data_IF_283072043867
#
_entry.id   IF_283072043867
#
_cell.length_a   1.000
_cell.length_b   1.000
_cell.length_c   1.000
_cell.angle_alpha   90.00
_cell.angle_beta   90.00
_cell.angle_gamma   90.00
#
_symmetry.space_group_name_H-M   'P 1'
#
loop_
_entity.id
_entity.type
_entity.pdbx_description
1 polymer ?
#
# COMPACT_ATOMS: atom_id res chain seq x y z
N UNK A 1 12.69 -5.64 -9.03
CA UNK A 1 13.75 -4.81 -10.22
C UNK A 1 14.88 -3.67 -8.77
N UNK A 2 15.95 -4.41 -8.20
CA UNK A 2 17.04 -3.15 -7.17
C UNK A 2 18.00 -3.58 -8.26
N UNK A 3 18.11 -4.56 -8.64
CA UNK A 3 19.41 -5.32 -9.67
C UNK A 3 20.58 -4.50 -10.82
N UNK A 4 19.73 -3.24 -11.08
CA UNK A 4 20.34 -2.73 -12.28
C UNK A 4 20.44 -1.22 -11.93
N UNK A 5 19.92 -0.98 -11.35
CA UNK A 5 20.97 0.46 -10.86
C UNK A 5 19.53 1.09 -9.63
N UNK A 6 20.67 0.90 -8.61
CA UNK A 6 19.80 1.09 -6.78
C UNK A 6 19.08 2.67 -6.65
N UNK A 7 19.41 3.44 -7.74
CA UNK A 7 18.56 4.72 -7.58
C UNK A 7 17.75 5.16 -8.66
N UNK A 8 16.74 4.09 -9.43
CA UNK A 8 15.53 3.90 -9.50
C UNK A 8 14.29 3.93 -8.91
N UNK A 9 13.80 4.91 -8.34
CA UNK A 9 12.14 4.59 -8.13
C UNK A 9 11.20 4.38 -8.99
N UNK A 10 10.86 3.98 -9.32
CA UNK A 10 9.79 3.91 -10.36
C UNK A 10 8.78 4.77 -9.55
N UNK A 11 8.58 6.02 -9.93
CA UNK A 11 7.07 6.19 -9.34
C UNK A 11 5.50 5.21 -9.47
N UNK A 12 4.83 5.94 -8.70
CA UNK A 12 3.65 5.01 -8.29
C UNK A 12 2.58 5.48 -9.94
N UNK A 13 3.48 6.95 -10.15
CA UNK A 13 2.35 7.67 -11.23
C UNK A 13 2.46 7.15 -12.24
N UNK A 14 3.83 6.40 -12.70
CA UNK A 14 4.25 6.00 -13.82
C UNK A 14 3.23 4.80 -14.49
N UNK A 15 1.92 3.71 -13.33
CA UNK A 15 1.30 3.15 -13.39
C UNK A 15 -0.14 3.97 -13.76
N UNK A 16 -0.01 5.55 -13.36
CA UNK A 16 -1.54 5.35 -12.68
C UNK A 16 -2.00 6.07 -14.16
N UNK A 17 -1.56 6.85 -15.12
CA UNK A 17 -2.17 6.87 -16.37
C UNK A 17 -2.01 5.70 -17.17
N UNK A 18 -1.85 4.96 -17.13
CA UNK A 18 -1.65 3.50 -17.99
C UNK A 18 -3.29 2.92 -17.21
N UNK A 19 -3.48 2.74 -15.84
CA UNK A 19 -4.11 2.48 -15.08
C UNK A 19 -6.04 3.72 -15.44
N UNK A 20 -5.49 4.28 -15.28
CA UNK A 20 -7.09 5.93 -15.88
C UNK A 20 -7.40 5.37 -17.30
N UNK A 21 -6.74 5.36 -18.35
CA UNK A 21 -6.76 4.91 -19.74
C UNK A 21 -7.98 3.24 -19.29
N UNK A 22 -6.66 2.42 -18.81
CA UNK A 22 -7.41 0.74 -18.59
C UNK A 22 -8.71 0.52 -18.17
N UNK A 23 -9.21 1.50 -17.40
CA UNK A 23 -10.31 1.51 -16.48
C UNK A 23 -11.85 1.52 -17.48
N UNK A 24 -11.25 3.00 -18.13
CA UNK A 24 -11.97 3.34 -19.11
C UNK A 24 -12.67 2.23 -20.42
N UNK A 25 -11.53 2.09 -20.76
CA UNK A 25 -11.58 0.75 -21.87
C UNK A 25 -12.41 -0.63 -21.22
N UNK A 26 -12.06 -0.68 -19.89
CA UNK A 26 -12.45 -1.85 -19.33
C UNK A 26 -14.18 -1.74 -19.23
N UNK A 27 -14.59 -0.61 -19.08
CA UNK A 27 -16.12 -0.30 -19.36
C UNK A 27 -16.74 -0.30 -19.97
N UNK A 28 -15.97 0.20 -21.34
CA UNK A 28 -16.49 -0.34 -22.66
C UNK A 28 -16.60 -1.78 -23.00
N UNK A 29 -14.95 -2.09 -22.80
CA UNK A 29 -15.40 -4.04 -23.16
C UNK A 29 -16.36 -4.96 -22.15
N UNK A 30 -16.58 -4.47 -21.04
CA UNK A 30 -17.80 -4.99 -20.43
C UNK A 30 -18.57 -4.91 -20.15
N UNK A 31 -19.36 -3.34 -21.06
CA UNK A 31 -20.57 -3.20 -20.96
C UNK A 31 -20.75 -3.77 -22.69
N UNK A 32 -19.88 -4.00 -23.58
CA UNK A 32 -20.10 -4.57 -24.82
C UNK A 32 -20.23 -6.20 -24.35
N UNK A 33 -19.29 -7.02 -23.75
CA UNK A 33 -19.43 -8.43 -22.98
C UNK A 33 -20.91 -8.92 -22.40
N UNK A 34 -20.73 -7.67 -21.60
CA UNK A 34 -22.53 -7.70 -20.78
C UNK A 34 -23.84 -7.95 -22.02
N UNK A 35 -24.13 -6.65 -22.70
CA UNK A 35 -24.88 -6.55 -23.68
C UNK A 35 -24.68 -7.77 -24.66
N UNK A 36 -23.99 -8.43 -25.38
CA UNK A 36 -23.33 -9.00 -26.51
C UNK A 36 -23.28 -10.48 -26.11
N UNK A 37 -23.29 -10.85 -25.04
CA UNK A 37 -22.51 -12.50 -24.52
C UNK A 37 -23.58 -13.11 -23.44
N UNK A 38 -23.56 -11.73 -22.28
CA UNK A 38 -24.29 -12.04 -21.42
C UNK A 38 -25.69 -12.09 -21.15
N UNK A 39 -26.19 -11.40 -21.86
CA UNK A 39 -28.04 -10.81 -21.54
C UNK A 39 -28.33 -12.27 -22.60
N UNK A 40 -27.50 -12.11 -24.10
CA UNK A 40 -28.26 -13.18 -24.84
C UNK A 40 -28.17 -14.62 -24.39
N UNK A 41 -27.74 -15.46 -23.64
CA UNK A 41 -27.05 -16.29 -22.61
C UNK A 41 -28.22 -16.47 -21.50
N UNK A 42 -28.55 -15.31 -21.09
CA UNK A 42 -29.54 -15.89 -19.70
C UNK A 42 -30.83 -15.58 -20.45
N UNK A 43 -31.32 -15.26 -21.46
CA UNK A 43 -32.88 -15.24 -22.23
C UNK A 43 -33.64 -13.76 -21.19
N UNK A 44 -34.87 -14.51 -21.54
CA UNK A 44 -35.64 -13.25 -21.56
C UNK A 44 -35.80 -13.58 -19.59
N UNK A 45 -35.83 -12.51 -19.27
CA UNK A 45 -36.43 -12.74 -17.69
C UNK A 45 -37.93 -12.75 -17.67
N UNK A 46 -38.20 -13.71 -17.09
CA UNK A 46 -39.32 -14.92 -16.92
C UNK A 46 -40.06 -14.09 -15.52
N UNK A 47 -39.55 -13.42 -14.26
CA UNK A 47 -40.00 -12.75 -12.84
C UNK A 47 -40.35 -13.98 -12.22
N UNK A 48 -40.48 -15.28 -11.84
CA UNK A 48 -40.60 -16.39 -11.51
C UNK A 48 -39.79 -16.65 -10.52
N UNK A 49 -38.30 -16.07 -9.90
CA UNK A 49 -38.12 -15.31 -9.03
C UNK A 49 -37.89 -14.28 -8.23
N UNK A 50 -38.61 -13.69 -7.45
CA UNK A 50 -38.94 -12.21 -6.59
C UNK A 50 -37.43 -12.02 -6.85
N UNK A 51 -37.85 -10.76 -7.84
CA UNK A 51 -36.75 -9.83 -8.12
C UNK A 51 -36.37 -9.46 -6.23
N UNK A 52 -35.09 -10.14 -5.78
CA UNK A 52 -34.74 -9.65 -4.54
C UNK A 52 -34.46 -8.33 -4.49
N UNK A 53 -35.90 -7.90 -4.07
CA UNK A 53 -36.42 -6.13 -3.38
C UNK A 53 -34.85 -5.44 -3.67
N UNK A 54 -34.48 -4.92 -4.55
CA UNK A 54 -33.03 -3.69 -4.29
C UNK A 54 -32.97 -3.43 -3.05
N UNK A 55 -32.49 -3.79 -2.02
CA UNK A 55 -32.73 -2.93 -0.90
C UNK A 55 -33.16 -1.37 -0.85
N UNK A 56 -34.00 -1.00 -0.87
CA UNK A 56 -34.17 0.63 -1.33
C UNK A 56 -33.40 1.49 -0.42
N UNK A 57 -32.20 2.06 -0.58
CA UNK A 57 -31.30 3.01 0.55
C UNK A 57 -32.18 3.12 1.75
N UNK A 58 -31.49 2.62 2.78
CA UNK A 58 -32.48 2.80 4.27
C UNK A 58 -32.39 4.17 4.46
N UNK A 59 -33.04 5.09 4.97
CA UNK A 59 -32.55 6.43 5.22
C UNK A 59 -31.64 6.79 6.28
N UNK A 60 -31.01 5.74 6.83
CA UNK A 60 -30.06 5.15 7.58
C UNK A 60 -28.59 5.36 6.89
N UNK A 61 -28.65 4.67 5.95
CA UNK A 61 -27.91 4.40 4.35
C UNK A 61 -27.37 5.73 3.97
N UNK A 62 -28.83 5.97 3.69
CA UNK A 62 -28.47 7.41 2.42
C UNK A 62 -27.97 8.66 3.76
N UNK A 63 -28.58 8.94 5.05
CA UNK A 63 -27.88 9.74 5.99
C UNK A 63 -26.54 9.48 6.04
N UNK A 64 -26.12 7.97 5.81
CA UNK A 64 -24.61 7.34 6.23
C UNK A 64 -23.68 8.36 4.97
N UNK A 65 -24.30 8.30 3.98
CA UNK A 65 -23.55 8.63 2.51
C UNK A 65 -23.43 10.25 2.33
N UNK A 66 -24.64 10.87 3.06
CA UNK A 66 -24.59 12.36 3.26
C UNK A 66 -23.03 12.62 4.20
N UNK A 67 -23.40 11.79 5.57
CA UNK A 67 -21.99 12.08 6.76
C UNK A 67 -20.53 11.84 6.11
N UNK A 68 -20.75 10.68 5.00
CA UNK A 68 -19.55 10.51 4.68
C UNK A 68 -19.28 11.40 3.58
N UNK A 69 -19.94 11.88 2.65
CA UNK A 69 -19.54 12.75 1.65
C UNK A 69 -19.11 14.22 2.07
N UNK A 70 -19.66 15.02 3.68
CA UNK A 70 -19.28 15.71 4.56
C UNK A 70 -17.21 15.48 5.07
N UNK A 71 -17.25 14.19 5.64
CA UNK A 71 -15.77 13.41 5.76
C UNK A 71 -14.85 13.96 4.82
N UNK A 72 -15.50 13.14 3.83
CA UNK A 72 -14.71 13.24 2.27
C UNK A 72 -14.41 15.19 1.88
N UNK A 73 -15.34 15.77 1.42
CA UNK A 73 -15.11 17.32 1.44
C UNK A 73 -14.33 18.11 2.51
N UNK A 74 -14.56 17.28 3.85
CA UNK A 74 -13.83 17.87 5.15
C UNK A 74 -12.39 17.46 5.13
N UNK A 75 -11.96 16.15 4.87
CA UNK A 75 -10.38 16.02 4.42
C UNK A 75 -10.00 16.05 3.25
N UNK A 76 -10.48 16.57 2.20
CA UNK A 76 -10.06 17.13 1.12
C UNK A 76 -9.75 18.56 1.22
N UNK A 77 -10.62 19.04 1.90
CA UNK A 77 -10.25 20.52 2.64
C UNK A 77 -8.97 21.14 3.43
N UNK A 78 -9.00 19.45 4.52
CA UNK A 78 -7.88 19.14 5.54
C UNK A 78 -6.04 19.22 4.35
N UNK A 79 -6.36 18.11 3.51
CA UNK A 79 -5.54 18.16 2.74
C UNK A 79 -4.97 19.43 2.08
N UNK A 80 -6.27 19.95 1.42
CA UNK A 80 -6.04 21.53 0.79
C UNK A 80 -5.50 22.19 1.27
N UNK A 81 -5.32 22.38 2.78
CA UNK A 81 -4.76 23.25 3.98
C UNK A 81 -3.33 22.99 4.24
N UNK A 82 -2.81 21.12 3.61
CA UNK A 82 -1.77 20.95 4.40
C UNK A 82 -1.14 20.93 2.89
N UNK A 83 -1.26 21.50 1.72
CA UNK A 83 -0.69 20.81 1.04
C UNK A 83 -0.52 22.10 0.21
N UNK A 84 -1.84 23.57 0.27
CA UNK A 84 -1.51 25.07 -0.90
C UNK A 84 -0.47 25.98 0.48
N UNK A 85 -0.86 26.04 1.05
CA UNK A 85 0.06 27.70 2.08
C UNK A 85 1.37 26.99 1.93
N UNK A 86 2.18 28.20 2.08
CA UNK A 86 3.60 28.50 1.66
C UNK A 86 4.07 27.51 2.87
N UNK A 87 3.84 27.21 3.96
CA UNK A 87 4.03 26.94 5.14
C UNK A 87 3.77 25.19 5.26
N UNK A 88 3.45 24.80 4.26
CA UNK A 88 2.70 23.19 4.30
C UNK A 88 4.12 22.14 5.04
N UNK A 89 3.95 21.37 5.48
CA UNK A 89 5.57 20.42 5.80
C UNK A 89 5.28 19.62 4.94
N UNK A 90 4.22 19.18 4.15
CA UNK A 90 4.59 17.75 3.26
C UNK A 90 4.83 19.12 1.47
N UNK A 91 5.32 20.09 1.34
CA UNK A 91 6.29 20.75 0.17
C UNK A 91 7.62 20.23 0.53
N UNK A 92 8.41 20.44 -0.56
CA UNK A 92 10.17 20.19 -0.70
C UNK A 92 10.32 21.43 -0.18
N UNK A 93 10.91 21.60 1.14
CA UNK A 93 11.68 22.77 1.67
C UNK A 93 12.92 23.46 0.95
N UNK A 94 13.10 23.06 -0.27
CA UNK A 94 14.16 24.08 -1.22
C UNK A 94 13.41 24.32 -2.25
N UNK A 95 12.46 24.36 -2.95
CA UNK A 95 12.14 24.39 -4.50
C UNK A 95 10.44 24.73 -4.39
N UNK A 96 9.99 24.15 -3.16
CA UNK A 96 8.50 24.92 -3.23
C UNK A 96 7.67 24.04 -5.02
N UNK A 97 8.29 23.28 -5.31
CA UNK A 97 7.99 22.47 -6.70
C UNK A 97 6.58 21.51 -5.82
N UNK A 98 5.73 21.51 -6.71
CA UNK A 98 4.42 20.07 -6.49
C UNK A 98 4.84 18.90 -7.21
N UNK A 99 5.77 18.87 -8.03
CA UNK A 99 6.24 18.06 -8.95
C UNK A 99 7.78 17.76 -9.03
N UNK A 100 7.94 16.34 -8.82
CA UNK A 100 9.47 15.77 -8.29
C UNK A 100 9.50 15.42 -7.49
N UNK A 101 9.92 14.30 -6.79
CA UNK A 101 10.70 14.01 -5.36
C UNK A 101 10.32 14.35 -4.26
N UNK A 102 8.83 15.06 -4.40
CA UNK A 102 8.01 15.38 -3.18
C UNK A 102 7.77 14.50 -2.10
N UNK A 103 7.91 14.66 -0.81
CA UNK A 103 7.67 13.89 0.30
C UNK A 103 6.06 13.85 -0.10
N UNK A 104 5.31 14.14 -0.46
CA UNK A 104 3.56 14.27 -1.04
C UNK A 104 3.48 12.97 -1.72
N UNK A 105 4.12 12.28 -3.13
CA UNK A 105 5.04 11.32 -3.73
C UNK A 105 5.10 10.06 -2.73
N UNK A 106 5.78 10.53 -1.65
CA UNK A 106 5.73 9.07 -1.25
C UNK A 106 4.85 8.55 -0.29
N UNK A 107 4.40 9.75 0.46
CA UNK A 107 3.25 10.00 1.40
C UNK A 107 2.31 9.40 0.90
N UNK A 108 2.23 9.31 -0.49
CA UNK A 108 0.48 9.73 -1.33
C UNK A 108 -0.41 8.48 -0.86
N UNK A 109 -0.24 7.13 -0.51
CA UNK A 109 -0.59 5.68 -0.09
C UNK A 109 -0.89 6.02 1.30
N UNK A 110 -0.40 7.07 2.14
CA UNK A 110 -0.66 7.43 3.99
C UNK A 110 -1.89 8.07 3.66
N UNK A 111 -1.57 9.01 2.66
CA UNK A 111 -2.98 10.60 2.63
C UNK A 111 -4.06 10.04 2.42
N UNK A 112 -4.07 8.71 0.86
CA UNK A 112 -5.15 8.41 0.57
C UNK A 112 -5.69 7.47 1.59
N UNK A 113 -4.65 6.68 2.71
CA UNK A 113 -5.31 5.88 3.60
C UNK A 113 -6.70 6.71 4.80
N UNK A 114 -5.32 8.12 5.03
CA UNK A 114 -6.59 8.49 6.30
C UNK A 114 -7.69 9.55 5.52
N UNK A 115 -7.72 9.82 4.20
CA UNK A 115 -9.34 10.26 3.61
C UNK A 115 -10.05 8.88 3.66
N UNK A 116 -9.99 8.39 3.50
CA UNK A 116 -10.68 6.66 3.06
C UNK A 116 -10.98 6.43 4.73
N UNK A 117 -10.30 6.50 5.64
CA UNK A 117 -10.24 6.33 7.22
C UNK A 117 -11.58 7.32 7.00
N UNK A 118 -11.33 8.30 7.08
CA UNK A 118 -12.22 9.71 7.34
C UNK A 118 -13.51 9.41 6.93
N UNK A 119 -13.29 9.19 5.72
CA UNK A 119 -14.86 9.01 4.75
C UNK A 119 -15.69 7.32 5.57
N UNK A 120 -14.89 6.56 5.89
CA UNK A 120 -15.50 5.27 6.67
C UNK A 120 -15.89 5.19 7.97
N UNK A 121 -15.47 6.50 8.69
CA UNK A 121 -15.84 6.54 9.96
C UNK A 121 -16.97 7.68 10.03
N UNK A 122 -17.22 8.20 8.92
CA UNK A 122 -18.40 9.44 8.66
C UNK A 122 -19.62 8.96 8.20
N UNK A 123 -19.26 7.74 7.10
CA UNK A 123 -20.55 6.73 7.18
C UNK A 123 -20.62 6.28 8.00
N UNK A 124 -19.39 5.23 8.74
CA UNK A 124 -20.08 4.29 9.79
C UNK A 124 -20.81 4.97 11.11
N UNK A 125 -20.34 6.20 11.70
CA UNK A 125 -20.69 7.38 12.69
C UNK A 125 -23.05 7.58 11.65
N UNK A 126 -22.80 7.90 10.34
CA UNK A 126 -23.76 8.62 9.95
C UNK A 126 -25.11 7.37 9.60
N UNK A 127 -24.60 6.10 9.07
CA UNK A 127 -25.57 4.74 8.86
C UNK A 127 -26.11 4.76 10.35
N UNK A 128 -25.29 4.59 11.46
CA UNK A 128 -24.86 4.50 12.98
C UNK A 128 -24.53 2.83 12.77
N UNK A 129 -24.04 1.70 11.58
CA UNK A 129 -23.55 0.75 11.73
C UNK A 129 -21.97 0.87 12.82
N UNK A 130 -21.49 1.91 13.27
CA UNK A 130 -20.49 1.60 14.27
C UNK A 130 -20.60 3.43 15.36
N UNK A 131 -21.35 2.15 16.61
CA UNK A 131 -21.84 2.64 17.63
C UNK A 131 -21.10 2.83 18.97
N UNK A 132 -19.97 1.97 19.00
CA UNK A 132 -18.64 2.20 19.95
C UNK A 132 -17.66 1.83 19.40
N UNK A 133 -16.54 2.48 19.71
CA UNK A 133 -15.50 1.72 19.44
C UNK A 133 -14.96 0.80 19.53
N UNK A 134 -15.52 -0.16 20.35
CA UNK A 134 -15.70 -1.55 20.24
C UNK A 134 -16.04 -2.30 18.67
N UNK A 135 -17.23 -1.99 18.20
CA UNK A 135 -17.65 -2.36 16.99
C UNK A 135 -16.42 -1.62 16.09
N UNK A 136 -15.79 -0.79 16.15
CA UNK A 136 -14.81 -0.08 15.21
C UNK A 136 -13.57 -1.51 15.59
N UNK A 137 -13.23 -1.67 16.41
CA UNK A 137 -12.04 -2.75 16.25
C UNK A 137 -12.50 -3.95 15.90
N UNK A 138 -13.64 -4.63 16.21
CA UNK A 138 -14.12 -5.78 16.18
C UNK A 138 -14.32 -5.61 14.43
N UNK A 139 -14.79 -4.71 13.59
CA UNK A 139 -14.73 -4.19 11.66
C UNK A 139 -13.24 -4.81 11.47
N UNK A 140 -12.29 -3.66 12.02
CA UNK A 140 -10.47 -3.96 11.42
C UNK A 140 -10.43 -5.17 11.85
N UNK A 141 -10.77 -5.90 13.11
CA UNK A 141 -10.19 -7.46 13.39
C UNK A 141 -10.90 -7.99 11.99
N UNK A 142 -12.19 -7.37 11.73
CA UNK A 142 -12.89 -8.98 10.75
C UNK A 142 -12.42 -8.54 9.34
N UNK A 143 -11.63 -7.31 8.92
CA UNK A 143 -10.77 -7.31 8.11
C UNK A 143 -9.38 -7.58 7.88
N UNK A 144 -8.60 -7.90 8.97
CA UNK A 144 -7.55 -8.22 8.99
C UNK A 144 -7.72 -9.93 9.23
N UNK A 145 -8.53 -10.83 9.69
CA UNK A 145 -8.91 -11.94 9.62
C UNK A 145 -9.22 -12.43 8.10
N UNK A 146 -9.76 -11.61 7.46
CA UNK A 146 -10.11 -11.71 6.18
C UNK A 146 -9.02 -12.20 5.31
N UNK A 147 -7.75 -10.97 5.09
CA UNK A 147 -6.76 -11.02 4.66
C UNK A 147 -5.39 -12.08 5.47
N UNK A 148 -5.81 -12.53 6.15
CA UNK A 148 -4.63 -13.72 6.82
C UNK A 148 -4.47 -14.94 6.03
N UNK A 149 -5.41 -15.52 5.31
CA UNK A 149 -4.59 -16.25 4.17
C UNK A 149 -3.87 -15.72 3.02
N UNK A 150 -4.32 -14.51 2.47
CA UNK A 150 -3.20 -13.32 1.97
C UNK A 150 -1.66 -13.39 2.64
N UNK A 151 -1.79 -13.18 3.62
CA UNK A 151 -0.58 -12.78 4.63
C UNK A 151 0.06 -14.73 4.90
N UNK A 152 -0.29 -15.08 4.66
CA UNK A 152 0.37 -16.95 5.02
C UNK A 152 1.28 -17.16 3.61
N UNK A 153 0.42 -17.04 2.36
CA UNK A 153 1.09 -16.95 1.53
C UNK A 153 1.83 -16.18 1.05
N UNK A 154 1.48 -15.35 1.60
CA UNK A 154 3.15 -13.72 1.20
C UNK A 154 4.25 -14.30 1.63
N UNK A 155 4.08 -15.11 3.43
CA UNK A 155 4.75 -15.25 4.18
C UNK A 155 5.74 -16.40 3.40
N UNK A 156 4.82 -17.54 3.00
CA UNK A 156 5.61 -18.69 2.00
C UNK A 156 6.16 -18.07 1.26
N UNK A 157 5.42 -17.23 0.16
CA UNK A 157 6.39 -16.70 -1.32
C UNK A 157 7.73 -15.79 -0.89
N UNK A 158 7.87 -15.42 0.70
CA UNK A 158 9.13 -14.91 0.79
C UNK A 158 10.28 -15.27 1.68
N UNK A 159 9.81 -16.42 2.05
CA UNK A 159 10.91 -17.75 2.74
C UNK A 159 11.57 -18.08 1.06
N UNK A 160 10.48 -18.46 0.31
CA UNK A 160 10.99 -19.27 -1.11
C UNK A 160 11.86 -18.24 -1.76
N UNK A 161 11.42 -17.26 -1.94
CA UNK A 161 12.20 -16.19 -2.46
C UNK A 161 13.38 -15.89 -1.58
N UNK A 162 13.39 -16.27 -0.48
CA UNK A 162 14.75 -16.20 0.39
C UNK A 162 15.67 -17.66 0.13
N UNK A 163 15.44 -18.89 -0.39
CA UNK A 163 16.16 -19.60 -0.74
C UNK A 163 16.50 -19.81 -1.79
N UNK A 164 15.66 -18.92 -2.93
CA UNK A 164 16.08 -18.80 -4.36
C UNK A 164 17.30 -17.50 -3.96
N UNK A 165 17.33 -16.43 -3.70
CA UNK A 165 18.28 -15.86 -3.01
C UNK A 165 19.52 -15.61 -2.63
N UNK A 166 19.33 -16.98 -1.73
CA UNK A 166 20.56 -17.62 -1.77
C UNK A 166 21.14 -18.37 -2.28
N UNK A 167 20.31 -19.40 -2.60
CA UNK A 167 21.19 -20.14 -4.24
C UNK A 167 21.49 -19.47 -5.42
N UNK A 168 21.45 -18.49 -5.91
CA UNK A 168 21.51 -17.56 -7.13
C UNK A 168 23.04 -16.77 -6.85
N UNK A 169 22.80 -16.81 -5.53
CA UNK A 169 24.11 -15.89 -5.14
C UNK A 169 25.46 -16.62 -4.39
N UNK A 170 25.23 -18.00 -4.67
CA UNK A 170 26.53 -18.71 -4.11
C UNK A 170 27.56 -18.88 -5.40
N UNK A 171 27.31 -18.98 -6.81
CA UNK A 171 28.68 -19.45 -7.42
C UNK A 171 29.41 -17.95 -7.59
N UNK A 172 29.29 -16.89 -7.00
CA UNK A 172 30.26 -15.53 -7.30
C UNK A 172 31.27 -15.63 -6.59
N UNK A 173 31.17 -16.00 -5.23
CA UNK A 173 32.27 -16.06 -4.69
C UNK A 173 33.43 -17.34 -4.51
N UNK A 174 33.21 -18.32 -5.18
CA UNK A 174 34.09 -19.32 -5.62
C UNK A 174 34.90 -18.40 -7.02
N UNK A 175 34.97 -17.74 -7.54
CA UNK A 175 35.43 -17.57 -8.92
C UNK A 175 36.73 -16.11 -8.71
N UNK A 176 35.93 -15.31 -7.12
CA UNK A 176 37.03 -13.98 -7.06
C UNK A 176 38.31 -15.02 -6.17
N UNK A 177 38.53 -15.60 -5.24
CA UNK A 177 39.31 -16.11 -4.51
C UNK A 177 40.24 -16.50 -5.33
N UNK A 178 40.49 -16.79 -6.76
CA UNK A 178 41.76 -16.61 -7.43
C UNK A 178 42.31 -15.42 -8.19
N UNK A 179 41.55 -14.43 -7.52
CA UNK A 179 42.41 -13.26 -8.16
C UNK A 179 43.01 -12.22 -6.84
N UNK A 180 43.35 -12.58 -5.60
CA UNK A 180 43.94 -12.41 -4.19
C UNK A 180 45.06 -12.82 -3.37
N UNK A 181 46.58 -12.93 -4.83
CA UNK A 181 47.76 -13.38 -4.38
C UNK A 181 48.04 -12.48 -5.26
N UNK A 182 48.05 -11.01 -4.28
CA UNK A 182 49.03 -10.05 -4.79
C UNK A 182 48.94 -9.37 -3.17
N UNK A 183 50.46 -9.45 -2.69
CA UNK A 183 50.62 -9.10 -1.17
C UNK A 183 50.76 -7.74 -0.95
N UNK A 184 50.18 -6.51 -1.93
CA UNK A 184 50.73 -5.52 -1.54
C UNK A 184 49.18 -4.67 -1.11
N UNK A 185 47.86 -5.14 -1.28
CA UNK A 185 46.84 -4.38 -0.83
C UNK A 185 46.27 -4.68 0.58
N UNK A 186 46.81 -5.68 1.10
CA UNK A 186 46.34 -5.58 2.98
C UNK A 186 46.81 -5.37 3.56
N UNK A 187 47.39 -4.59 3.57
CA UNK A 187 48.25 -3.35 4.74
C UNK A 187 46.91 -2.16 4.66
N UNK A 188 45.92 -1.83 3.65
CA UNK A 188 45.24 -0.68 3.37
C UNK A 188 44.28 -1.22 4.53
N UNK A 189 44.08 -2.04 4.41
CA UNK A 189 42.28 -2.70 5.03
C UNK A 189 41.99 -3.13 6.18
N UNK A 190 43.26 -2.64 6.73
CA UNK A 190 43.12 -3.25 8.60
C UNK A 190 42.50 -2.03 9.09
N UNK A 191 42.48 -0.63 8.60
CA UNK A 191 41.87 0.33 9.44
C UNK A 191 40.62 0.28 9.39
N UNK A 192 39.82 -0.22 8.75
CA UNK A 192 37.99 -0.03 8.61
C UNK A 192 37.95 -1.01 8.99
N UNK A 193 37.79 -1.96 9.93
CA UNK A 193 37.04 -2.61 11.16
C UNK A 193 37.00 -1.82 12.14
N UNK A 194 35.13 -1.24 11.87
CA UNK A 194 34.47 -1.40 13.18
C UNK A 194 34.06 -2.48 13.59
N UNK A 195 34.55 -2.63 15.05
CA UNK A 195 34.05 -3.91 15.49
C UNK A 195 32.48 -3.92 16.35
N UNK A 196 32.13 -4.90 15.76
CA UNK A 196 30.49 -5.05 16.54
C UNK A 196 30.98 -5.37 17.85
N UNK A 197 30.55 -4.65 18.70
CA UNK A 197 30.60 -4.91 20.26
C UNK A 197 28.66 -5.46 20.66
N UNK A 198 29.43 -6.95 21.12
CA UNK A 198 28.21 -7.93 21.46
C UNK A 198 28.44 -7.07 23.43
N UNK A 199 26.91 -6.65 23.80
CA UNK A 199 26.58 -6.52 25.30
C UNK A 199 26.24 -7.58 25.92
N UNK A 200 27.09 -7.89 27.07
CA UNK A 200 26.47 -8.38 28.31
C UNK A 200 27.12 -9.92 28.58
N UNK A 201 28.63 -9.40 29.40
CA UNK A 201 29.20 -10.47 30.24
C UNK A 201 29.06 -8.92 31.56
N UNK A 202 28.29 -9.18 33.01
CA UNK A 202 28.67 -8.90 33.39
C UNK A 202 29.41 -10.02 34.28
N UNK A 203 30.23 -9.49 35.39
CA UNK A 203 31.02 -9.75 36.61
C UNK A 203 31.59 -9.01 37.76
N UNK A 204 30.91 -8.21 38.64
CA UNK A 204 31.03 -8.61 39.91
C UNK A 204 32.19 -8.54 40.08
N UNK A 205 32.27 -7.93 41.78
CA UNK A 205 33.64 -7.91 42.59
C UNK A 205 34.45 -7.36 42.82
N UNK A 206 34.35 -6.29 43.41
CA UNK A 206 34.80 -5.72 44.35
C UNK A 206 36.49 -5.15 44.00
N UNK A 207 37.16 -3.73 44.26
CA UNK A 207 37.69 -4.05 45.67
C UNK A 207 37.69 -2.00 45.83
#
# INVERSE_FOLDING_TARGET
>A
MHLLDPTKSIALTANFYFAVVSSLVLIVVCSLITERVVEPRLGEYRGEVPAEATEDVSPEEARGLRFALYALVGSIIVIALLTFPAAAPLRDPQTGAIIGNSPFMDSLIVLIMLVFLAVGIGYGVGAKTITSIVNGIDAVTKTFAGLSGLIFLLFVLSQFLAYFNYSIRRPQRAHSRRRGSDPTITIWFSSFEVTPRTVGQFDTVTS
#
